data_IF_994138446429
#
_entry.id   IF_994138446429
#
_cell.length_a   1.000
_cell.length_b   1.000
_cell.length_c   1.000
_cell.angle_alpha   90.00
_cell.angle_beta   90.00
_cell.angle_gamma   90.00
#
_symmetry.space_group_name_H-M   'P 1'
#
loop_
_entity.id
_entity.type
_entity.pdbx_description
1 polymer ?
#
# COMPACT_ATOMS: atom_id res chain seq x y z
N UNK A 1 20.19 -18.94 -28.02
CA UNK A 1 18.87 -18.92 -27.44
C UNK A 1 18.89 -17.81 -25.88
N UNK A 2 18.67 -16.74 -25.65
CA UNK A 2 18.77 -16.30 -24.22
C UNK A 2 17.81 -16.81 -23.43
N UNK A 3 18.75 -17.35 -22.45
CA UNK A 3 18.39 -17.75 -21.54
C UNK A 3 18.07 -16.92 -20.50
N UNK A 4 16.76 -17.05 -19.99
CA UNK A 4 15.62 -15.99 -18.72
C UNK A 4 15.60 -16.78 -17.86
N UNK A 5 16.22 -16.10 -16.51
CA UNK A 5 16.35 -16.69 -15.18
C UNK A 5 15.26 -15.54 -14.05
N UNK A 6 14.34 -16.30 -13.18
CA UNK A 6 13.73 -16.10 -12.14
C UNK A 6 12.83 -14.91 -12.93
N UNK A 7 12.36 -13.71 -12.37
CA UNK A 7 11.67 -12.90 -12.66
C UNK A 7 11.37 -12.67 -14.08
N UNK A 8 12.54 -12.32 -15.00
CA UNK A 8 12.71 -12.32 -16.19
C UNK A 8 11.94 -13.66 -16.96
N UNK A 9 12.01 -14.55 -16.58
CA UNK A 9 11.09 -16.15 -17.14
C UNK A 9 9.99 -15.82 -16.86
N UNK A 10 9.45 -15.31 -15.80
CA UNK A 10 8.09 -15.34 -15.63
C UNK A 10 7.10 -14.15 -16.54
N UNK A 11 7.79 -12.85 -16.60
CA UNK A 11 7.52 -12.09 -17.46
C UNK A 11 7.94 -12.18 -18.77
N UNK A 12 8.17 -12.67 -19.59
CA UNK A 12 8.48 -13.68 -20.80
C UNK A 12 7.49 -14.18 -21.25
N UNK A 13 6.65 -15.16 -20.03
CA UNK A 13 6.20 -16.36 -20.44
C UNK A 13 4.58 -15.73 -20.39
N UNK A 14 4.59 -14.96 -18.75
CA UNK A 14 2.91 -14.49 -18.66
C UNK A 14 2.52 -13.25 -19.74
N UNK A 15 1.15 -13.72 -19.94
CA UNK A 15 0.22 -12.60 -20.95
C UNK A 15 0.83 -11.11 -19.86
N UNK A 16 0.61 -9.92 -20.44
CA UNK A 16 1.08 -8.67 -19.71
C UNK A 16 -0.15 -8.48 -18.43
N UNK A 17 -1.17 -8.66 -19.08
CA UNK A 17 -2.81 -8.45 -17.98
C UNK A 17 -2.79 -9.28 -16.82
N UNK A 18 -1.86 -10.62 -16.94
CA UNK A 18 -1.98 -11.57 -15.92
C UNK A 18 -0.51 -10.74 -14.82
N UNK A 19 0.61 -10.89 -15.06
CA UNK A 19 1.63 -9.86 -14.59
C UNK A 19 0.77 -8.73 -13.82
N UNK A 20 -0.22 -7.80 -14.61
CA UNK A 20 -0.73 -6.90 -13.93
C UNK A 20 -1.36 -7.27 -12.65
N UNK A 21 -2.43 -7.82 -13.18
CA UNK A 21 -3.46 -8.43 -12.32
C UNK A 21 -2.69 -9.50 -10.60
N UNK A 22 -1.71 -9.90 -11.17
CA UNK A 22 -1.41 -10.51 -10.11
C UNK A 22 0.05 -9.61 -9.56
N UNK A 23 0.60 -8.80 -9.69
CA UNK A 23 0.52 -7.63 -8.99
C UNK A 23 -0.09 -6.91 -8.13
N UNK A 24 -1.53 -6.47 -8.74
CA UNK A 24 -2.62 -5.87 -8.28
C UNK A 24 -3.02 -6.15 -7.44
N UNK A 25 -3.14 -7.63 -6.91
CA UNK A 25 -3.43 -8.50 -6.20
C UNK A 25 -2.57 -9.10 -4.79
N UNK A 26 -1.54 -8.72 -5.26
CA UNK A 26 -0.45 -9.45 -4.02
C UNK A 26 -0.06 -7.63 -3.50
N UNK A 27 0.26 -6.59 -4.02
CA UNK A 27 0.39 -5.44 -2.95
C UNK A 27 -0.62 -4.87 -2.70
N UNK A 28 -1.68 -4.54 -3.10
CA UNK A 28 -3.15 -4.20 -2.75
C UNK A 28 -4.51 -4.98 -2.36
N UNK A 29 -4.53 -5.78 -3.06
CA UNK A 29 -5.30 -6.98 -2.72
C UNK A 29 -5.46 -7.31 -1.38
N UNK A 30 -4.58 -8.29 -1.45
CA UNK A 30 -3.90 -8.96 -0.02
C UNK A 30 -3.96 -7.84 1.11
N UNK A 31 -3.32 -6.66 1.22
CA UNK A 31 -3.25 -5.70 2.45
C UNK A 31 -4.76 -5.21 2.77
N UNK A 32 -5.76 -5.24 1.53
CA UNK A 32 -7.29 -5.03 2.01
C UNK A 32 -7.48 -5.58 3.03
N UNK A 33 -7.64 -7.38 2.33
CA UNK A 33 -8.20 -8.24 3.16
C UNK A 33 -7.59 -8.54 4.40
N UNK A 34 -6.22 -8.63 4.39
CA UNK A 34 -5.46 -8.78 5.88
C UNK A 34 -5.81 -7.38 6.74
N UNK A 35 -6.01 -6.38 6.78
CA UNK A 35 -6.51 -5.23 7.69
C UNK A 35 -8.28 -5.35 7.81
N UNK A 36 -9.02 -5.58 7.01
CA UNK A 36 -10.13 -5.50 7.20
C UNK A 36 -10.54 -7.18 7.90
N UNK A 37 -9.59 -7.93 8.12
CA UNK A 37 -9.91 -9.89 8.33
C UNK A 37 -9.63 -9.68 9.98
N UNK A 38 -8.27 -9.09 10.17
CA UNK A 38 -7.17 -9.19 11.66
C UNK A 38 -7.22 -8.44 11.89
N UNK A 39 -7.28 -7.06 11.67
CA UNK A 39 -7.17 -5.42 11.86
C UNK A 39 -8.63 -4.91 11.99
N UNK A 40 -9.95 -5.04 11.90
CA UNK A 40 -10.86 -4.38 11.78
C UNK A 40 -10.87 -3.18 11.34
N UNK A 41 -9.86 -2.83 10.37
CA UNK A 41 -9.26 -1.52 10.31
C UNK A 41 -9.73 -1.15 8.15
N UNK A 42 -10.70 -0.10 7.96
CA UNK A 42 -11.10 -0.94 6.49
C UNK A 42 -9.89 0.30 5.99
N UNK A 43 -9.02 -0.29 5.08
CA UNK A 43 -7.35 -0.13 4.83
C UNK A 43 -7.92 1.58 4.22
N UNK A 44 -7.48 2.54 4.74
CA UNK A 44 -6.97 3.68 4.15
C UNK A 44 -5.60 3.91 3.48
N UNK A 45 -5.65 3.45 2.11
CA UNK A 45 -4.36 3.04 1.36
C UNK A 45 -3.98 4.99 1.16
N UNK A 46 -2.71 4.68 1.45
CA UNK A 46 -1.65 6.09 1.08
C UNK A 46 -1.84 6.50 0.13
N UNK A 47 -1.81 7.69 -0.46
CA UNK A 47 -1.85 8.11 -2.21
C UNK A 47 -0.39 7.37 -2.92
N UNK A 48 0.45 7.20 -2.29
CA UNK A 48 1.65 6.53 -2.82
C UNK A 48 1.42 5.02 -2.62
N UNK A 49 0.70 4.19 -1.81
CA UNK A 49 0.41 2.65 -2.26
C UNK A 49 -1.04 3.06 -3.45
N UNK A 50 -2.12 3.50 -3.24
CA UNK A 50 -3.22 3.38 -4.00
C UNK A 50 -3.09 3.97 -5.91
N UNK A 51 -2.16 5.38 -5.78
CA UNK A 51 -1.84 5.53 -7.20
C UNK A 51 -0.11 5.05 -7.51
N UNK A 52 0.71 5.08 -6.47
CA UNK A 52 2.29 4.92 -6.84
C UNK A 52 2.47 3.33 -6.70
N UNK A 53 1.46 2.34 -7.02
CA UNK A 53 1.60 1.09 -6.87
C UNK A 53 0.76 0.61 -8.32
N UNK A 54 0.04 2.09 -9.25
CA UNK A 54 0.06 1.85 -10.12
C UNK A 54 1.00 1.95 -10.88
N UNK A 55 1.47 3.09 -10.59
CA UNK A 55 3.09 3.35 -11.40
C UNK A 55 3.88 2.20 -11.43
N UNK A 56 4.43 1.61 -10.35
CA UNK A 56 5.23 1.02 -9.97
C UNK A 56 4.74 -0.35 -10.85
N UNK A 57 3.73 -0.72 -10.93
CA UNK A 57 2.90 -1.90 -11.85
C UNK A 57 2.97 -1.30 -13.47
N UNK A 58 3.05 -0.28 -13.93
CA UNK A 58 3.02 0.03 -15.13
C UNK A 58 4.71 0.23 -15.91
N UNK A 59 5.48 0.76 -14.57
CA UNK A 59 7.15 0.00 -14.59
C UNK A 59 7.31 -1.16 -15.22
N UNK A 60 7.10 -1.88 -14.27
CA UNK A 60 7.28 -3.66 -14.40
C UNK A 60 6.34 -4.47 -15.88
N UNK A 61 5.46 -4.00 -16.22
CA UNK A 61 4.81 -4.09 -17.41
C UNK A 61 5.66 -3.38 -18.47
N UNK A 62 6.58 -2.41 -17.90
CA UNK A 62 7.03 -1.67 -19.63
C UNK A 62 8.52 -2.85 -19.59
N UNK A 63 9.22 -3.10 -18.37
CA UNK A 63 10.39 -3.74 -18.43
C UNK A 63 9.65 -5.24 -19.51
N UNK A 64 8.38 -5.68 -18.89
CA UNK A 64 8.26 -7.04 -19.77
C UNK A 64 8.23 -7.12 -21.04
N UNK A 65 7.40 -5.83 -21.56
CA UNK A 65 7.66 -5.50 -22.71
C UNK A 65 8.64 -5.30 -23.62
N UNK A 66 10.16 -4.53 -22.38
CA UNK A 66 11.22 -4.42 -23.30
C UNK A 66 11.79 -6.17 -23.13
N UNK A 67 11.59 -7.20 -22.00
CA UNK A 67 12.11 -8.32 -21.90
C UNK A 67 11.44 -9.30 -23.21
N UNK A 68 10.48 -9.04 -23.36
CA UNK A 68 9.91 -10.26 -24.57
C UNK A 68 9.86 -9.48 -26.04
N UNK A 69 10.41 -8.13 -26.32
CA UNK A 69 11.24 -8.04 -27.46
C UNK A 69 12.52 -8.53 -27.46
N UNK A 70 13.60 -9.15 -26.53
CA UNK A 70 14.27 -9.55 -26.53
C UNK A 70 15.58 -8.87 -25.68
N UNK A 71 14.98 -7.94 -25.19
CA UNK A 71 15.73 -6.65 -24.32
C UNK A 71 16.34 -7.53 -23.24
N UNK A 72 17.24 -8.37 -22.87
CA UNK A 72 18.04 -9.00 -21.96
C UNK A 72 19.16 -7.93 -20.78
N UNK A 73 19.35 -7.68 -19.72
CA UNK A 73 20.06 -7.24 -19.27
C UNK A 73 19.66 -6.87 -17.75
N UNK A 74 20.89 -8.11 -16.55
CA UNK A 74 22.27 -8.86 -17.06
C UNK A 74 21.59 -9.98 -17.42
N UNK A 75 22.28 -10.88 -18.44
CA UNK A 75 21.83 -12.87 -18.67
C UNK A 75 22.30 -13.28 -17.51
N UNK A 76 22.33 -13.10 -15.97
CA UNK A 76 22.44 -13.90 -15.19
C UNK A 76 21.97 -14.27 -13.97
N UNK A 77 21.55 -15.55 -13.64
CA UNK A 77 20.93 -16.34 -12.47
C UNK A 77 21.07 -15.98 -11.21
N UNK A 78 22.73 -15.73 -10.91
CA UNK A 78 23.40 -15.22 -9.64
C UNK A 78 22.62 -13.57 -9.63
N UNK A 79 22.61 -12.59 -10.56
CA UNK A 79 22.44 -11.54 -10.31
C UNK A 79 20.55 -11.65 -10.03
N UNK A 80 19.63 -12.63 -10.13
CA UNK A 80 18.41 -12.69 -9.59
C UNK A 80 18.81 -12.98 -8.12
N UNK A 81 19.41 -14.05 -7.65
CA UNK A 81 20.09 -14.63 -6.58
C UNK A 81 20.25 -13.80 -5.56
N UNK A 82 21.09 -12.78 -6.06
CA UNK A 82 21.76 -11.25 -5.24
C UNK A 82 20.43 -10.44 -4.87
N UNK A 83 19.78 -10.49 -6.21
CA UNK A 83 18.22 -9.10 -6.06
C UNK A 83 17.56 -9.97 -4.69
N UNK A 84 17.16 -11.06 -4.84
CA UNK A 84 16.55 -11.23 -3.49
C UNK A 84 16.74 -11.77 -1.89
N UNK A 85 17.65 -12.23 -2.23
CA UNK A 85 18.61 -11.62 -0.94
C UNK A 85 18.59 -10.35 -0.09
N UNK A 86 19.05 -9.38 -1.09
CA UNK A 86 18.77 -8.16 -0.66
C UNK A 86 17.25 -7.61 -0.29
N UNK A 87 16.56 -8.10 -1.53
CA UNK A 87 14.96 -7.87 -0.89
C UNK A 87 14.64 -8.59 0.78
N UNK A 88 15.58 -9.95 0.69
CA UNK A 88 14.83 -10.81 2.01
C UNK A 88 15.27 -9.90 3.14
N UNK A 89 16.67 -9.19 3.37
CA UNK A 89 17.25 -8.76 3.87
C UNK A 89 16.91 -7.03 4.50
N UNK A 90 16.32 -6.16 3.48
CA UNK A 90 15.82 -5.00 3.60
C UNK A 90 14.44 -5.59 4.04
N UNK A 91 13.76 -6.70 3.89
CA UNK A 91 12.32 -6.75 4.49
C UNK A 91 12.14 -6.91 6.16
N UNK A 92 13.20 -8.02 6.02
CA UNK A 92 13.15 -8.36 7.62
C UNK A 92 14.39 -7.61 8.56
N UNK A 93 14.92 -6.41 7.77
CA UNK A 93 15.54 -5.33 8.71
C UNK A 93 14.50 -4.41 9.23
N UNK A 94 13.44 -4.11 7.88
CA UNK A 94 12.58 -3.28 8.57
C UNK A 94 11.63 -3.62 9.51
N UNK A 95 11.12 -5.26 8.95
CA UNK A 95 10.42 -5.80 9.92
C UNK A 95 10.81 -5.48 11.51
N UNK A 96 12.00 -5.47 11.44
CA UNK A 96 12.51 -6.23 13.07
C UNK A 96 12.47 -4.60 13.51
N UNK A 97 13.25 -4.01 13.17
CA UNK A 97 13.01 -2.05 13.47
C UNK A 97 11.69 -1.94 13.94
N UNK A 98 10.94 -1.78 13.31
CA UNK A 98 9.54 -1.92 13.63
C UNK A 98 8.69 -2.97 15.29
N UNK A 99 9.25 -3.43 14.75
CA UNK A 99 8.84 -5.05 15.94
C UNK A 99 9.92 -4.23 17.39
N UNK A 100 10.93 -3.55 16.76
CA UNK A 100 11.78 -3.54 18.58
C UNK A 100 11.61 -2.20 18.92
N UNK A 101 10.84 -1.31 17.64
CA UNK A 101 10.33 0.02 17.96
C UNK A 101 9.13 -0.01 18.90
N UNK A 102 8.38 -0.79 18.74
CA UNK A 102 7.12 -1.14 19.93
C UNK A 102 7.74 -1.82 21.19
N UNK A 103 9.10 -2.68 21.36
CA UNK A 103 9.32 -3.21 22.47
C UNK A 103 9.92 -1.93 23.68
N UNK A 104 9.67 -0.46 23.27
CA UNK A 104 10.21 0.10 24.11
C UNK A 104 9.27 0.90 24.58
N UNK A 105 8.05 1.16 24.15
CA UNK A 105 6.97 1.90 24.69
C UNK A 105 6.39 1.40 26.04
N UNK A 106 5.54 2.26 26.92
CA UNK A 106 4.95 1.75 27.80
C UNK A 106 3.68 0.71 27.28
N UNK A 107 3.57 -0.45 28.74
CA UNK A 107 2.46 -1.10 28.52
C UNK A 107 1.29 -1.48 27.68
N UNK A 108 0.30 0.32 28.31
CA UNK A 108 -0.25 0.58 27.59
C UNK A 108 -0.66 1.11 26.33
N UNK A 109 0.70 1.77 25.79
CA UNK A 109 1.10 1.49 24.40
C UNK A 109 0.97 0.51 23.72
N UNK A 110 1.88 -0.67 24.60
CA UNK A 110 2.11 -1.89 23.89
C UNK A 110 1.19 -2.71 22.97
N UNK A 111 0.07 -2.57 23.75
CA UNK A 111 -1.52 -3.31 23.92
C UNK A 111 -2.11 -2.62 21.98
N UNK A 112 -1.83 -1.33 22.17
CA UNK A 112 -1.91 -0.65 21.08
C UNK A 112 -1.36 -1.07 19.98
N UNK A 113 0.08 -1.35 20.12
CA UNK A 113 1.09 -2.38 19.42
C UNK A 113 0.70 -3.30 19.15
N UNK A 114 -0.21 -4.02 19.09
CA UNK A 114 -0.63 -4.88 18.69
C UNK A 114 0.00 -6.05 17.16
N UNK A 115 0.38 -6.59 17.18
CA UNK A 115 1.18 -6.93 15.24
C UNK A 115 0.37 -7.27 14.52
N UNK A 116 0.16 -5.85 13.65
CA UNK A 116 -0.71 -5.77 12.66
C UNK A 116 -0.20 -6.68 11.49
N UNK A 117 -1.16 -7.49 11.02
CA UNK A 117 -0.67 -8.22 10.27
C UNK A 117 -0.62 -8.03 8.45
N UNK A 118 -0.97 -6.63 8.47
CA UNK A 118 -0.94 -6.11 6.74
C UNK A 118 0.54 -5.10 6.73
N UNK A 119 1.25 -4.79 8.24
CA UNK A 119 2.43 -4.47 8.35
C UNK A 119 3.02 -5.43 8.18
N UNK A 120 3.03 -6.74 8.43
CA UNK A 120 4.25 -7.60 8.95
C UNK A 120 4.25 -8.32 7.24
N UNK A 121 3.13 -8.36 6.50
CA UNK A 121 2.91 -8.73 5.79
C UNK A 121 3.80 -7.94 4.55
N UNK A 122 3.56 -6.81 4.86
CA UNK A 122 4.32 -5.30 3.60
C UNK A 122 5.47 -5.47 3.98
N UNK A 123 6.41 -5.44 5.07
CA UNK A 123 7.40 -5.49 5.51
C UNK A 123 8.38 -7.26 4.71
N UNK A 124 7.48 -8.10 4.91
CA UNK A 124 8.18 -9.63 4.49
C UNK A 124 7.50 -9.75 3.06
N UNK A 125 6.55 -9.37 2.41
CA UNK A 125 6.07 -9.65 1.09
C UNK A 125 6.37 -8.58 0.03
N UNK A 126 5.98 -7.89 0.23
CA UNK A 126 5.50 -6.75 -0.76
C UNK A 126 6.84 -6.00 -0.99
N UNK A 127 7.76 -5.60 0.29
CA UNK A 127 9.08 -4.44 0.21
C UNK A 127 10.28 -5.72 -0.42
N UNK A 128 9.93 -6.45 -0.32
CA UNK A 128 11.09 -7.59 -0.81
C UNK A 128 10.70 -7.66 -2.23
N UNK A 129 9.73 -7.80 -2.39
CA UNK A 129 9.29 -7.94 -4.34
C UNK A 129 9.72 -6.72 -4.71
N UNK A 130 9.40 -5.74 -4.36
CA UNK A 130 9.42 -4.02 -4.86
C UNK A 130 10.84 -3.80 -5.35
N UNK A 131 11.78 -4.21 -4.24
CA UNK A 131 13.35 -4.20 -4.23
C UNK A 131 13.76 -5.16 -5.18
N UNK A 132 13.19 -6.18 -5.21
CA UNK A 132 13.65 -7.24 -6.09
C UNK A 132 13.30 -6.89 -7.55
N UNK A 133 11.96 -6.03 -8.10
CA UNK A 133 11.77 -5.92 -9.11
C UNK A 133 12.51 -4.65 -9.92
N UNK A 134 12.46 -3.51 -8.44
CA UNK A 134 13.49 -2.52 -8.97
C UNK A 134 14.72 -2.81 -9.26
N UNK A 135 15.37 -3.86 -8.45
CA UNK A 135 16.97 -3.59 -8.63
C UNK A 135 16.95 -4.14 -10.17
N UNK A 136 15.86 -5.87 -10.86
CA UNK A 136 16.52 -6.21 -11.69
C UNK A 136 15.93 -5.71 -12.64
N UNK A 137 14.25 -4.73 -12.70
CA UNK A 137 13.84 -4.01 -14.16
C UNK A 137 14.18 -2.98 -14.40
N UNK A 138 14.84 -1.96 -13.87
CA UNK A 138 15.47 -0.74 -13.87
C UNK A 138 16.84 -0.71 -14.84
N UNK A 139 17.90 -1.88 -14.42
CA UNK A 139 19.10 -1.54 -15.49
C UNK A 139 18.45 -2.51 -17.10
N UNK A 140 17.09 -3.33 -16.65
CA UNK A 140 16.94 -3.94 -18.28
C UNK A 140 16.09 -1.94 -18.96
N UNK A 141 14.82 -1.11 -18.31
CA UNK A 141 14.54 -0.20 -18.56
C UNK A 141 16.53 0.63 -19.14
N UNK A 142 16.65 0.85 -18.49
CA UNK A 142 18.02 1.60 -18.79
C UNK A 142 18.93 1.50 -19.99
N UNK A 143 19.13 0.22 -19.78
CA UNK A 143 20.21 -0.49 -21.00
C UNK A 143 19.22 -0.62 -22.43
N UNK A 144 18.16 -1.31 -22.26
CA UNK A 144 17.38 -2.12 -23.33
C UNK A 144 15.58 -0.98 -23.87
N UNK A 145 15.60 -0.17 -22.76
CA UNK A 145 14.18 0.79 -23.18
C UNK A 145 14.53 1.77 -24.08
N UNK A 146 13.72 1.93 -25.14
CA UNK A 146 13.40 3.54 -25.92
C UNK A 146 13.49 4.90 -24.92
N UNK A 147 13.88 5.98 -25.73
CA UNK A 147 13.69 6.89 -24.78
C UNK A 147 12.37 7.49 -24.12
N UNK A 148 11.41 6.93 -24.78
CA UNK A 148 10.29 7.70 -24.26
C UNK A 148 9.71 6.64 -22.67
N UNK A 149 10.28 5.34 -23.05
CA UNK A 149 10.00 4.47 -21.94
C UNK A 149 10.99 4.75 -20.88
N UNK A 150 12.26 5.30 -21.11
CA UNK A 150 13.50 6.06 -19.75
C UNK A 150 12.92 6.85 -19.05
N UNK A 151 12.24 7.88 -19.93
CA UNK A 151 11.43 9.10 -19.86
C UNK A 151 10.28 8.84 -18.93
N UNK A 152 9.18 7.58 -19.46
CA UNK A 152 7.86 7.64 -18.45
C UNK A 152 8.72 6.79 -17.32
N UNK A 153 9.69 6.00 -17.13
CA UNK A 153 10.12 5.19 -15.86
C UNK A 153 10.65 6.81 -15.14
N UNK A 154 11.48 7.68 -15.45
CA UNK A 154 11.63 8.54 -14.61
C UNK A 154 10.72 9.35 -13.94
N UNK A 155 9.57 9.93 -14.67
CA UNK A 155 8.61 10.59 -14.28
C UNK A 155 7.66 9.69 -13.72
N UNK A 156 7.54 8.33 -13.71
CA UNK A 156 6.71 7.20 -12.60
C UNK A 156 7.46 7.58 -11.06
N UNK A 157 8.83 7.09 -11.73
CA UNK A 157 9.54 7.19 -9.85
C UNK A 157 9.44 8.70 -9.20
N UNK A 158 10.16 9.36 -10.12
CA UNK A 158 9.28 10.79 -9.81
C UNK A 158 7.62 11.23 -8.91
N UNK A 159 6.74 10.98 -9.52
CA UNK A 159 5.61 10.93 -9.08
C UNK A 159 5.16 9.85 -7.85
N UNK A 160 5.90 9.13 -7.98
CA UNK A 160 5.61 7.74 -6.39
C UNK A 160 6.78 8.67 -5.24
N UNK A 161 7.65 9.13 -5.54
CA UNK A 161 8.39 9.53 -4.54
C UNK A 161 7.78 10.98 -3.75
N UNK A 162 6.85 11.05 -4.80
CA UNK A 162 6.11 12.70 -4.53
C UNK A 162 4.88 12.05 -3.94
N UNK A 163 4.37 11.58 -4.09
CA UNK A 163 3.18 10.82 -3.12
C UNK A 163 3.92 10.30 -1.41
N UNK A 164 4.60 9.76 -1.96
CA UNK A 164 5.41 8.94 -0.40
C UNK A 164 5.64 10.69 0.32
N UNK A 165 6.39 11.61 -0.21
CA UNK A 165 6.56 12.83 0.39
C UNK A 165 5.33 13.33 0.91
N UNK A 166 4.32 13.49 0.45
CA UNK A 166 2.86 13.68 0.98
C UNK A 166 2.61 13.16 1.55
N UNK A 167 2.23 11.75 1.65
CA UNK A 167 1.95 11.10 2.62
C UNK A 167 2.24 11.17 3.81
N UNK A 168 3.83 11.12 3.95
CA UNK A 168 4.57 11.30 5.21
C UNK A 168 4.27 12.81 5.43
N UNK A 169 4.27 13.87 5.12
CA UNK A 169 4.08 15.16 5.27
C UNK A 169 2.42 15.35 6.08
N UNK A 170 2.00 14.03 5.34
CA UNK A 170 0.16 14.91 6.14
C UNK A 170 -0.17 13.13 6.92
N UNK A 171 0.74 12.36 7.21
CA UNK A 171 0.72 11.22 8.17
C UNK A 171 0.29 10.06 7.65
N UNK A 172 -0.43 10.22 6.36
CA UNK A 172 -1.02 9.54 6.30
C UNK A 172 -0.71 7.79 5.59
N UNK A 173 1.31 7.87 6.07
CA UNK A 173 1.93 6.47 5.96
C UNK A 173 1.40 5.59 7.77
N UNK A 174 0.90 6.94 8.80
CA UNK A 174 0.77 5.88 9.86
C UNK A 174 -0.79 5.86 9.83
N UNK A 175 -1.76 4.60 9.77
CA UNK A 175 -2.81 4.63 9.56
C UNK A 175 -3.21 4.39 11.04
N UNK A 176 -2.49 4.03 11.93
CA UNK A 176 -3.31 4.42 13.24
C UNK A 176 -3.49 5.30 13.51
N UNK A 177 -2.43 6.81 13.91
CA UNK A 177 -3.05 8.34 14.12
C UNK A 177 -3.40 8.49 13.14
N UNK A 178 -3.60 8.18 11.66
CA UNK A 178 -4.32 9.15 10.79
C UNK A 178 -6.58 8.59 11.02
N UNK A 179 -6.41 7.21 11.51
CA UNK A 179 -7.98 6.50 11.31
C UNK A 179 -7.95 7.49 13.12
N UNK A 180 -7.29 6.93 14.31
CA UNK A 180 -6.80 7.87 15.63
C UNK A 180 -7.69 8.99 15.52
N UNK A 181 -7.69 9.78 14.66
CA UNK A 181 -8.07 11.31 14.39
C UNK A 181 -9.49 11.31 13.85
N UNK A 182 -9.84 10.70 12.72
CA UNK A 182 -11.17 10.40 12.31
C UNK A 182 -12.18 9.96 13.25
N UNK A 183 -11.91 8.94 14.29
CA UNK A 183 -12.76 8.36 15.20
C UNK A 183 -12.50 9.21 16.49
N UNK A 184 -11.68 9.73 16.91
CA UNK A 184 -11.71 10.62 17.67
C UNK A 184 -12.46 11.97 17.51
N UNK A 185 -12.54 12.05 16.25
CA UNK A 185 -13.45 13.01 15.98
C UNK A 185 -14.70 13.27 15.84
N UNK A 186 -15.20 12.35 15.29
CA UNK A 186 -16.47 11.14 15.21
C UNK A 186 -17.58 11.24 17.10
N UNK A 187 -16.29 10.51 17.99
CA UNK A 187 -16.64 10.38 18.72
C UNK A 187 -17.06 11.61 19.49
N UNK A 188 -15.76 12.82 19.23
CA UNK A 188 -16.39 14.16 19.72
C UNK A 188 -17.40 14.71 19.12
N UNK A 189 -17.95 14.46 17.73
CA UNK A 189 -18.74 14.87 17.09
C UNK A 189 -20.47 14.39 17.28
N UNK A 190 -20.31 12.76 18.13
CA UNK A 190 -21.26 12.23 18.36
C UNK A 190 -21.26 12.55 20.04
N UNK A 191 -20.75 12.91 20.92
CA UNK A 191 -20.40 13.66 22.30
C UNK A 191 -21.43 14.61 22.33
N UNK A 192 -20.83 15.78 21.52
CA UNK A 192 -21.28 17.02 21.44
C UNK A 192 -23.04 17.12 20.85
N UNK A 193 -22.92 15.81 19.79
CA UNK A 193 -24.90 16.08 19.11
C UNK A 193 -25.71 15.13 20.49
N UNK A 194 -25.01 14.40 21.33
CA UNK A 194 -25.59 13.63 22.18
C UNK A 194 -26.23 14.46 23.74
N UNK A 195 -24.87 15.52 23.60
CA UNK A 195 -25.06 17.01 24.54
C UNK A 195 -26.04 17.93 24.42
N UNK A 196 -25.93 18.40 22.99
CA UNK A 196 -26.99 19.33 22.23
C UNK A 196 -28.27 18.88 21.97
N UNK A 197 -28.71 17.36 22.15
CA UNK A 197 -30.04 16.65 22.16
C UNK A 197 -30.43 16.95 23.72
N UNK A 198 -29.46 16.71 25.11
CA UNK A 198 -29.75 16.73 26.54
C UNK A 198 -29.44 18.21 26.82
N UNK A 199 -29.08 18.99 25.74
CA UNK A 199 -29.45 20.41 26.95
C UNK A 199 -30.34 21.20 25.98
N UNK A 200 -31.37 20.18 25.22
CA UNK A 200 -32.74 21.10 24.59
C UNK A 200 -33.57 19.81 24.62
N UNK A 201 -33.67 19.15 25.76
CA UNK A 201 -34.78 17.69 25.94
C UNK A 201 -36.31 18.21 25.39
N UNK A 202 -36.38 19.74 25.07
CA UNK A 202 -37.93 19.97 24.64
C UNK A 202 -37.87 19.84 23.25
N UNK A 203 -36.67 19.57 22.29
CA UNK A 203 -36.35 19.66 21.15
C UNK A 203 -36.75 18.20 20.62
N UNK A 204 -36.57 17.09 21.19
CA UNK A 204 -36.73 15.89 21.41
C UNK A 204 -37.76 15.33 21.22
N UNK A 205 -38.98 16.25 22.04
CA UNK A 205 -40.45 15.98 22.04
C UNK A 205 -40.92 16.50 20.41
N UNK A 206 -40.54 17.65 20.37
CA UNK A 206 -40.56 18.49 18.88
C UNK A 206 -40.42 17.51 17.95
N UNK A 207 -39.30 17.34 17.34
CA UNK A 207 -39.03 16.08 16.71
C UNK A 207 -39.45 15.13 16.47
N UNK A 208 -40.03 14.60 17.33
CA UNK A 208 -40.48 13.14 17.40
C UNK A 208 -41.88 13.72 17.05
N UNK A 209 -42.71 14.67 17.42
CA UNK A 209 -44.02 15.36 17.47
C UNK A 209 -44.38 15.66 15.87
N UNK A 210 -43.05 15.91 15.38
CA UNK A 210 -43.11 16.53 13.93
C UNK A 210 -43.14 14.99 13.28
N UNK A 211 -42.21 13.99 13.11
CA UNK A 211 -41.69 12.75 12.62
C UNK A 211 -43.56 11.66 12.54
N UNK A 212 -43.89 11.70 13.64
CA UNK A 212 -45.38 10.95 14.16
C UNK A 212 -46.00 11.67 13.25
N UNK A 213 -46.41 13.43 13.33
CA UNK A 213 -47.56 14.14 12.13
C UNK A 213 -47.13 13.76 10.94
N UNK A 214 -45.48 13.51 10.19
CA UNK A 214 -45.47 13.23 8.91
C UNK A 214 -46.01 11.69 8.41
N UNK A 215 -45.58 10.69 9.35
CA UNK A 215 -46.17 9.42 9.65
C UNK A 215 -47.66 9.63 9.30
N UNK A 216 -48.26 9.80 10.33
CA UNK A 216 -49.41 9.62 10.44
C UNK A 216 -50.40 10.38 8.86
N UNK A 217 -49.76 10.77 8.33
CA UNK A 217 -50.42 11.78 6.87
C UNK A 217 -49.76 11.23 5.55
N UNK A 218 -49.48 9.85 5.67
CA UNK A 218 -49.43 8.78 4.51
C UNK A 218 -50.30 7.77 4.65
#
# INVERSE_FOLDING_TARGET
MNTYYGGYWVLTVLPIWVTALTLYSITLGAIFILRDRYEGLYYQVSYSAQLGDGALIAMVLMAAGILQRGGLFPPSGWFHIGALALGAVIGVGWWLIDALDGLHLPIDQQVRHEMQWGDVYHHLVIAPLLVYLFVTLLPVIYKNGTSVEKIATVCMILFWVSLCIYDARNGRLDQRNYHGLGQHADALWKSLEIQKVNAHPDAKDQELREAIKEFGRR
#
